data_IF_875754407701
#
_entry.id   IF_875754407701
#
_cell.length_a   1.000
_cell.length_b   1.000
_cell.length_c   1.000
_cell.angle_alpha   90.00
_cell.angle_beta   90.00
_cell.angle_gamma   90.00
#
_symmetry.space_group_name_H-M   'P 1'
#
loop_
_entity.id
_entity.type
_entity.pdbx_description
1 polymer ?
#
# COMPACT_ATOMS: atom_id res chain seq x y z
N UNK A 1 31.13 0.36 25.18
CA UNK A 1 31.10 -0.56 23.69
C UNK A 1 29.65 -0.24 23.46
N UNK A 2 29.56 0.94 22.76
CA UNK A 2 28.04 1.76 22.55
C UNK A 2 28.28 2.81 21.42
N UNK A 3 29.24 2.14 20.30
CA UNK A 3 29.65 3.34 19.37
C UNK A 3 29.23 3.09 17.89
N UNK A 4 28.76 1.87 17.37
CA UNK A 4 29.11 1.13 15.92
C UNK A 4 27.09 1.55 15.46
N UNK A 5 25.98 1.60 16.32
CA UNK A 5 24.99 1.50 15.30
C UNK A 5 24.24 2.57 15.62
N UNK A 6 24.84 3.57 15.98
CA UNK A 6 24.40 5.46 15.23
C UNK A 6 25.58 6.07 14.41
N UNK A 7 26.68 5.33 14.08
CA UNK A 7 27.41 5.93 12.60
C UNK A 7 26.36 5.11 11.66
N UNK A 8 25.80 4.12 11.60
CA UNK A 8 24.96 3.41 10.34
C UNK A 8 23.70 4.35 10.25
N UNK A 9 22.88 4.76 10.98
CA UNK A 9 21.85 5.64 10.86
C UNK A 9 22.50 6.60 10.37
N UNK A 10 23.18 7.74 10.75
CA UNK A 10 23.49 8.60 10.29
C UNK A 10 23.95 8.69 8.79
N UNK A 11 24.82 7.66 8.26
CA UNK A 11 24.91 7.66 6.94
C UNK A 11 23.30 7.08 6.23
N UNK A 12 22.95 6.89 6.16
CA UNK A 12 21.32 6.65 5.72
C UNK A 12 20.69 8.07 5.47
N UNK A 13 20.62 8.96 6.57
CA UNK A 13 19.92 10.26 6.42
C UNK A 13 20.85 11.05 5.50
N UNK A 14 22.04 11.30 5.56
CA UNK A 14 23.06 11.97 4.33
C UNK A 14 22.89 11.23 3.04
N UNK A 15 22.31 10.09 2.39
CA UNK A 15 22.31 9.82 0.81
C UNK A 15 21.28 10.18 0.89
N UNK A 16 20.42 10.76 1.32
CA UNK A 16 18.76 11.00 1.10
C UNK A 16 18.99 12.66 0.71
N UNK A 17 19.53 13.66 1.62
CA UNK A 17 19.95 15.06 1.23
C UNK A 17 20.57 15.27 0.33
N UNK A 18 21.23 14.01 -0.50
CA UNK A 18 22.10 14.49 -1.69
C UNK A 18 21.49 14.18 -3.01
N UNK A 19 20.46 14.02 -2.76
CA UNK A 19 19.56 13.76 -4.43
C UNK A 19 18.73 14.75 -5.04
N UNK A 20 18.58 16.39 -4.02
CA UNK A 20 17.93 17.31 -4.56
C UNK A 20 19.04 18.53 -4.38
N UNK A 21 20.11 18.33 -4.78
CA UNK A 21 20.88 19.92 -5.44
C UNK A 21 21.88 19.52 -6.68
N UNK A 22 21.17 18.67 -7.40
CA UNK A 22 22.12 18.58 -9.07
C UNK A 22 20.72 18.46 -10.24
N UNK A 23 19.92 19.53 -10.75
CA UNK A 23 19.81 19.63 -11.68
C UNK A 23 20.06 21.11 -12.43
N UNK A 24 21.66 20.92 -12.46
CA UNK A 24 22.12 21.85 -13.61
C UNK A 24 23.18 21.03 -14.68
N UNK A 25 22.96 21.69 -15.44
CA UNK A 25 24.41 21.46 -16.58
C UNK A 25 24.50 20.10 -17.23
N UNK A 26 23.75 19.64 -18.54
CA UNK A 26 24.21 19.45 -19.82
C UNK A 26 25.93 18.95 -20.29
N UNK A 27 25.58 18.10 -21.54
CA UNK A 27 26.53 17.52 -21.77
C UNK A 27 27.59 16.16 -20.98
N UNK A 28 28.20 15.02 -21.56
CA UNK A 28 28.32 14.81 -22.72
C UNK A 28 28.24 12.97 -22.95
N UNK A 29 27.63 12.66 -24.38
CA UNK A 29 28.48 11.33 -24.68
C UNK A 29 29.69 11.01 -24.58
N UNK A 30 29.31 9.45 -23.61
CA UNK A 30 30.10 8.38 -24.09
C UNK A 30 29.83 7.13 -24.03
N UNK A 31 29.92 6.11 -24.89
CA UNK A 31 30.08 4.84 -25.01
C UNK A 31 30.94 4.08 -24.06
N UNK A 32 30.23 2.83 -23.53
CA UNK A 32 30.94 2.07 -23.46
C UNK A 32 30.36 0.77 -23.38
N UNK A 33 30.11 0.27 -24.56
CA UNK A 33 29.80 -1.19 -24.39
C UNK A 33 30.72 -2.15 -22.97
N UNK A 34 29.97 -3.08 -22.15
CA UNK A 34 30.16 -3.86 -22.14
C UNK A 34 29.59 -5.07 -21.73
N UNK A 35 29.65 -5.78 -22.61
CA UNK A 35 28.84 -6.80 -22.57
C UNK A 35 28.79 -7.77 -21.36
N UNK A 36 27.98 -8.39 -20.57
CA UNK A 36 27.81 -9.87 -19.88
C UNK A 36 26.64 -10.21 -20.12
N UNK A 37 26.44 -11.70 -20.12
CA UNK A 37 25.91 -12.77 -20.72
C UNK A 37 24.73 -12.84 -19.93
N UNK A 38 23.83 -13.37 -21.13
CA UNK A 38 22.30 -13.83 -21.43
C UNK A 38 22.64 -15.14 -20.20
N UNK A 39 21.88 -14.91 -18.64
CA UNK A 39 21.31 -16.20 -18.60
C UNK A 39 19.67 -15.99 -18.02
N UNK A 40 18.97 -17.24 -18.26
CA UNK A 40 17.74 -17.71 -18.19
C UNK A 40 17.49 -17.82 -16.83
N UNK A 41 16.70 -17.44 -16.36
CA UNK A 41 15.66 -17.64 -15.12
C UNK A 41 14.76 -17.97 -15.41
N UNK A 42 13.80 -18.88 -15.53
CA UNK A 42 12.26 -18.92 -15.73
C UNK A 42 11.16 -17.88 -14.96
N UNK A 43 10.49 -17.65 -15.22
CA UNK A 43 9.24 -16.51 -14.85
C UNK A 43 8.20 -17.65 -15.05
N UNK A 44 8.13 -18.69 -14.17
CA UNK A 44 6.29 -19.03 -13.70
C UNK A 44 5.44 -18.32 -14.21
N UNK A 45 4.86 -17.98 -15.38
CA UNK A 45 3.56 -17.58 -15.14
C UNK A 45 2.11 -18.49 -14.64
N UNK A 46 2.44 -18.67 -13.46
CA UNK A 46 1.45 -19.29 -13.03
C UNK A 46 -0.02 -18.03 -13.16
N UNK A 47 -0.77 -18.58 -14.46
CA UNK A 47 -1.73 -17.96 -15.04
C UNK A 47 -2.71 -17.97 -13.37
N UNK A 48 -2.47 -17.38 -12.39
CA UNK A 48 -3.70 -17.44 -11.40
C UNK A 48 -5.16 -17.14 -12.09
N UNK A 49 -5.37 -17.68 -12.52
CA UNK A 49 -7.51 -17.42 -12.45
C UNK A 49 -7.98 -16.55 -11.82
N UNK A 50 -7.91 -15.43 -12.31
CA UNK A 50 -8.00 -13.99 -11.65
C UNK A 50 -10.02 -13.89 -11.53
N UNK A 51 -10.57 -14.81 -11.83
CA UNK A 51 -11.89 -14.67 -12.29
C UNK A 51 -12.24 -15.27 -10.80
N UNK A 52 -11.64 -16.30 -10.43
CA UNK A 52 -12.14 -16.73 -9.00
C UNK A 52 -11.81 -15.43 -7.58
N UNK A 53 -10.90 -14.62 -7.62
CA UNK A 53 -10.68 -13.72 -6.93
C UNK A 53 -11.94 -12.80 -7.20
N UNK A 54 -11.81 -12.06 -7.76
CA UNK A 54 -12.82 -11.15 -8.10
C UNK A 54 -14.33 -10.78 -7.47
N UNK A 55 -15.04 -12.27 -7.12
CA UNK A 55 -15.96 -12.45 -6.52
C UNK A 55 -15.95 -12.59 -5.50
N UNK A 56 -14.62 -13.28 -4.96
CA UNK A 56 -14.06 -13.02 -3.43
C UNK A 56 -14.25 -11.88 -2.63
N UNK A 57 -13.83 -11.25 -3.35
CA UNK A 57 -13.50 -9.40 -2.85
C UNK A 57 -14.94 -9.12 -2.86
N UNK A 58 -15.70 -9.02 -3.42
CA UNK A 58 -17.31 -8.55 -3.51
C UNK A 58 -17.69 -9.22 -2.33
N UNK A 59 -17.79 -9.96 -2.30
CA UNK A 59 -18.77 -11.10 -1.41
C UNK A 59 -17.74 -10.85 0.29
N UNK A 60 -16.42 -10.49 0.34
CA UNK A 60 -15.91 -9.97 1.65
C UNK A 60 -16.18 -9.06 1.72
N UNK A 61 -16.12 -7.62 0.84
CA UNK A 61 -16.48 -6.65 0.94
C UNK A 61 -17.98 -6.30 1.32
N UNK A 62 -18.87 -6.73 1.12
CA UNK A 62 -20.46 -6.68 1.34
C UNK A 62 -20.54 -7.12 3.29
N UNK A 63 -20.29 -8.18 3.15
CA UNK A 63 -20.10 -9.09 4.50
C UNK A 63 -19.61 -8.09 5.97
N UNK A 64 -18.09 -7.05 5.02
CA UNK A 64 -17.64 -6.80 6.51
C UNK A 64 -18.38 -5.22 6.06
N UNK A 65 -18.92 -4.59 5.21
CA UNK A 65 -20.08 -3.68 5.56
C UNK A 65 -20.75 -3.59 6.05
N UNK A 66 -21.63 -4.88 5.85
CA UNK A 66 -22.58 -5.15 7.05
C UNK A 66 -22.45 -5.51 8.02
N UNK A 67 -21.30 -6.10 8.58
CA UNK A 67 -21.01 -6.49 10.06
C UNK A 67 -20.57 -5.21 10.53
N UNK A 68 -19.79 -4.93 10.01
CA UNK A 68 -19.16 -3.01 10.55
C UNK A 68 -20.26 -1.52 10.56
N UNK A 69 -20.76 -1.80 9.54
CA UNK A 69 -21.89 -0.79 9.55
C UNK A 69 -21.22 0.79 9.16
N UNK A 70 -22.47 2.01 9.36
CA UNK A 70 -21.65 2.91 9.52
C UNK A 70 -21.04 3.28 10.67
N UNK A 71 -19.85 3.86 10.68
CA UNK A 71 -18.58 4.23 11.91
C UNK A 71 -19.08 5.64 12.78
N UNK A 72 -19.73 5.62 13.69
CA UNK A 72 -19.39 7.00 14.63
C UNK A 72 -19.08 7.32 14.87
N UNK A 73 -17.63 6.28 15.52
CA UNK A 73 -16.61 6.11 16.03
C UNK A 73 -15.44 5.15 16.05
N UNK A 74 -14.43 5.32 15.38
CA UNK A 74 -13.24 3.95 15.58
C UNK A 74 -12.77 3.76 16.68
N UNK A 75 -12.92 1.89 16.76
CA UNK A 75 -11.67 1.34 17.77
C UNK A 75 -10.64 0.89 17.09
N UNK A 76 -9.86 0.36 17.40
CA UNK A 76 -8.81 -0.17 17.34
C UNK A 76 -8.81 -1.53 15.54
N UNK A 77 -10.01 -2.27 16.58
CA UNK A 77 -10.19 -3.51 15.49
C UNK A 77 -11.15 -2.90 14.57
N UNK A 78 -12.33 -2.16 14.43
CA UNK A 78 -12.54 -1.48 13.56
C UNK A 78 -11.78 -1.06 12.52
N UNK A 79 -10.76 -0.16 12.38
CA UNK A 79 -9.90 0.39 11.86
C UNK A 79 -8.91 -0.32 11.18
N UNK A 80 -8.44 -1.83 12.30
CA UNK A 80 -7.61 -2.54 11.28
C UNK A 80 -8.41 -3.41 10.61
N UNK A 81 -9.15 -3.64 10.76
CA UNK A 81 -10.29 -4.19 9.95
C UNK A 81 -10.61 -3.15 8.52
N UNK A 82 -10.51 -2.40 8.49
CA UNK A 82 -11.04 -1.64 7.23
C UNK A 82 -9.73 -1.67 6.84
N UNK A 83 -8.39 -1.45 7.20
CA UNK A 83 -7.33 -1.53 7.12
C UNK A 83 -7.08 -2.26 5.79
N UNK A 84 -6.95 -3.18 6.61
CA UNK A 84 -6.82 -4.82 5.88
C UNK A 84 -7.84 -5.06 4.70
N UNK A 85 -9.05 -5.20 5.06
CA UNK A 85 -10.24 -4.63 3.32
C UNK A 85 -9.69 -3.60 2.66
N UNK A 86 -9.25 -2.26 2.84
CA UNK A 86 -9.27 -1.22 1.96
C UNK A 86 -7.25 -1.93 1.20
N UNK A 87 -6.62 -2.58 1.78
CA UNK A 87 -5.42 -2.97 1.09
C UNK A 87 -5.88 -3.95 -0.05
N UNK A 88 -6.72 -4.87 0.14
CA UNK A 88 -7.41 -6.27 -0.61
C UNK A 88 -8.08 -5.43 -1.81
N UNK A 89 -8.81 -4.18 -1.88
CA UNK A 89 -10.07 -3.37 -2.71
C UNK A 89 -8.73 -2.38 -3.07
N UNK A 90 -7.71 -1.93 -3.02
CA UNK A 90 -6.82 -1.17 -3.38
C UNK A 90 -6.48 -1.87 -4.36
N UNK A 91 -5.75 -3.30 -4.37
CA UNK A 91 -4.91 -4.29 -5.03
C UNK A 91 -6.07 -4.37 -6.98
N UNK A 92 -6.70 -5.23 -6.07
CA UNK A 92 -8.28 -5.24 -7.17
C UNK A 92 -8.27 -3.79 -7.99
N UNK A 93 -8.55 -2.69 -7.59
CA UNK A 93 -9.05 -1.48 -8.21
C UNK A 93 -7.57 -0.83 -8.70
N UNK A 94 -6.05 -1.51 -8.43
CA UNK A 94 -5.14 -0.93 -9.38
C UNK A 94 -4.92 -2.12 -10.65
N UNK A 95 -4.98 -3.05 -10.21
CA UNK A 95 -5.09 -4.53 -11.37
C UNK A 95 -6.59 -3.64 -12.64
N UNK A 96 -7.58 -3.76 -11.99
CA UNK A 96 -8.61 -2.82 -12.83
C UNK A 96 -8.25 -1.48 -13.51
N UNK A 97 -7.51 -0.94 -12.96
CA UNK A 97 -7.17 0.62 -13.46
C UNK A 97 -6.39 -0.05 -14.90
N UNK A 98 -5.27 -0.82 -14.74
CA UNK A 98 -4.44 -1.18 -15.16
C UNK A 98 -4.81 -1.91 -16.75
N UNK A 99 -6.28 -2.12 -16.67
CA UNK A 99 -6.89 -2.80 -18.12
C UNK A 99 -7.65 -1.19 -18.59
N UNK A 100 -7.44 0.52 -18.23
CA UNK A 100 -8.30 1.14 -18.82
C UNK A 100 -6.97 2.14 -18.90
N UNK A 101 -7.49 3.14 -20.10
CA UNK A 101 -6.46 3.66 -20.52
C UNK A 101 -5.67 5.19 -19.22
N UNK A 102 -4.72 5.03 -19.46
CA UNK A 102 -3.75 5.90 -18.45
C UNK A 102 -4.21 7.45 -17.71
N UNK A 103 -4.81 7.84 -18.91
CA UNK A 103 -5.77 9.57 -18.55
C UNK A 103 -6.70 9.17 -17.75
N UNK A 104 -7.85 8.05 -17.33
CA UNK A 104 -8.83 7.70 -16.86
C UNK A 104 -8.48 6.78 -15.44
N UNK A 105 -7.03 6.31 -15.43
CA UNK A 105 -6.69 5.64 -14.35
C UNK A 105 -6.79 6.22 -12.94
N UNK A 106 -6.28 7.27 -13.33
CA UNK A 106 -6.11 7.76 -11.95
C UNK A 106 -8.07 8.71 -11.21
N UNK A 107 -8.84 8.93 -12.00
CA UNK A 107 -9.87 9.39 -11.75
C UNK A 107 -10.41 8.16 -11.35
N UNK A 108 -10.88 7.00 -11.73
CA UNK A 108 -11.06 5.11 -11.19
C UNK A 108 -10.41 5.28 -9.88
N UNK A 109 -9.52 5.28 -9.68
CA UNK A 109 -8.62 4.87 -7.92
C UNK A 109 -9.32 6.02 -7.23
N UNK A 110 -9.98 7.84 -7.76
CA UNK A 110 -10.22 8.48 -6.73
C UNK A 110 -11.50 8.31 -6.34
N UNK A 111 -12.47 7.77 -7.65
CA UNK A 111 -13.48 7.34 -7.02
C UNK A 111 -14.09 5.84 -6.07
N UNK A 112 -13.28 5.01 -6.76
CA UNK A 112 -13.18 3.95 -5.77
C UNK A 112 -13.02 4.18 -4.55
N UNK A 113 -11.94 4.46 -4.06
CA UNK A 113 -11.37 5.57 -3.13
C UNK A 113 -12.46 6.40 -1.91
N UNK A 114 -12.93 7.33 -2.45
CA UNK A 114 -14.43 7.64 -2.48
C UNK A 114 -15.36 6.99 -1.89
N UNK A 115 -15.56 6.14 -2.91
CA UNK A 115 -17.09 4.97 -2.38
C UNK A 115 -16.61 4.08 -1.51
N UNK A 116 -15.58 3.80 -0.94
CA UNK A 116 -15.15 2.71 -0.21
C UNK A 116 -15.56 3.40 1.20
N UNK A 117 -14.57 4.39 1.07
CA UNK A 117 -15.46 5.38 2.40
C UNK A 117 -16.66 5.92 2.53
N UNK A 118 -17.06 5.92 1.99
CA UNK A 118 -18.66 6.04 1.91
C UNK A 118 -19.49 4.89 2.46
N UNK A 119 -19.04 3.68 1.60
CA UNK A 119 -19.59 2.92 2.30
C UNK A 119 -19.35 2.82 3.87
N UNK A 120 -18.99 2.92 4.68
CA UNK A 120 -18.57 2.86 6.57
C UNK A 120 -19.13 4.46 6.86
N UNK A 121 -19.39 5.40 5.95
CA UNK A 121 -19.66 6.63 6.37
C UNK A 121 -18.92 7.42 7.06
N UNK A 122 -18.09 7.42 6.71
CA UNK A 122 -16.16 8.34 7.26
C UNK A 122 -15.87 9.15 5.87
N UNK A 123 -14.84 9.42 5.91
CA UNK A 123 -13.97 9.97 5.12
C UNK A 123 -12.60 9.91 5.10
N UNK A 124 -11.67 9.73 3.84
CA UNK A 124 -10.50 9.59 4.11
C UNK A 124 -9.79 10.29 5.00
N UNK A 125 -10.28 11.38 5.41
CA UNK A 125 -9.44 12.39 6.34
C UNK A 125 -9.50 11.76 7.92
N UNK A 126 -10.73 11.64 7.72
CA UNK A 126 -10.84 10.97 9.12
C UNK A 126 -10.56 9.87 9.57
N UNK A 127 -10.67 8.87 8.48
CA UNK A 127 -10.00 7.61 8.77
C UNK A 127 -7.53 7.90 8.78
N UNK A 128 -7.36 8.42 8.17
CA UNK A 128 -5.88 8.77 8.39
C UNK A 128 -5.76 10.26 9.74
N UNK A 129 -6.35 11.11 10.17
CA UNK A 129 -6.95 11.38 11.56
C UNK A 129 -6.66 10.18 12.86
N UNK A 130 -7.47 9.41 12.93
CA UNK A 130 -7.36 8.39 13.36
C UNK A 130 -6.27 7.54 13.63
N UNK A 131 -5.95 7.12 12.75
CA UNK A 131 -4.52 6.74 12.37
C UNK A 131 -3.49 7.30 13.13
N UNK A 132 -3.51 8.65 13.13
CA UNK A 132 -2.30 9.53 13.03
C UNK A 132 -2.67 9.49 15.42
N UNK A 133 -3.38 9.69 15.06
CA UNK A 133 -3.91 10.30 16.95
C UNK A 133 -3.62 8.89 17.45
N UNK A 134 -3.67 7.90 16.86
CA UNK A 134 -3.86 6.45 18.13
C UNK A 134 -2.73 5.16 18.11
N UNK A 135 -2.03 5.66 17.18
CA UNK A 135 -0.64 5.12 16.74
C UNK A 135 0.05 3.87 17.58
N UNK A 136 0.10 4.24 19.12
CA UNK A 136 0.42 3.79 20.25
C UNK A 136 -0.72 2.62 20.32
N UNK A 137 -2.22 2.84 20.41
CA UNK A 137 -3.61 2.32 20.43
C UNK A 137 -3.53 1.09 19.83
N UNK A 138 -2.99 1.16 18.07
CA UNK A 138 -2.78 0.21 17.17
C UNK A 138 -2.20 -0.31 17.14
N UNK A 139 -0.72 -0.10 18.05
CA UNK A 139 0.09 -1.18 17.58
C UNK A 139 0.07 -1.88 18.65
N UNK A 140 -0.22 -1.00 19.90
CA UNK A 140 -0.71 -2.43 20.92
C UNK A 140 -1.90 -3.51 20.63
N UNK A 141 -2.59 -3.08 19.82
CA UNK A 141 -4.01 -4.37 19.39
C UNK A 141 -3.13 -5.17 18.59
N UNK A 142 -2.75 -4.49 17.15
CA UNK A 142 -1.60 -5.41 16.54
C UNK A 142 -0.34 -6.45 17.12
N UNK A 143 -0.28 -5.83 18.26
CA UNK A 143 0.95 -6.77 19.02
C UNK A 143 -0.16 -8.09 19.68
N UNK A 144 -1.65 -7.39 20.28
CA UNK A 144 -2.24 -8.16 21.11
C UNK A 144 -3.11 -9.25 19.96
N UNK A 145 -3.14 -9.40 18.70
CA UNK A 145 -3.35 -9.60 17.47
C UNK A 145 -2.66 -9.83 16.23
N UNK A 146 -1.83 -11.14 16.72
CA UNK A 146 -0.29 -11.12 15.86
C UNK A 146 -1.09 -11.71 14.23
N UNK A 147 -2.06 -12.71 14.42
CA UNK A 147 -2.63 -13.30 13.56
C UNK A 147 -2.59 -12.07 12.01
N UNK A 148 -3.38 -10.80 12.25
CA UNK A 148 -3.73 -9.63 11.74
C UNK A 148 -2.60 -9.18 10.92
N UNK A 149 -1.35 -9.56 11.32
CA UNK A 149 -0.20 -8.72 10.68
C UNK A 149 -0.09 -9.70 9.47
N UNK A 150 -0.45 -11.38 9.54
CA UNK A 150 -0.16 -11.66 8.02
C UNK A 150 -1.12 -11.05 6.94
N UNK A 151 -2.41 -10.77 7.54
CA UNK A 151 -3.67 -10.46 6.16
C UNK A 151 -2.97 -8.80 5.85
N UNK A 152 -1.99 -7.69 6.39
CA UNK A 152 -1.54 -6.94 6.07
C UNK A 152 -0.23 -6.87 5.27
N UNK A 153 0.33 -8.30 5.06
CA UNK A 153 1.50 -8.50 4.04
C UNK A 153 0.87 -8.82 3.09
N UNK A 154 0.25 -9.96 2.85
CA UNK A 154 -0.75 -10.53 2.17
C UNK A 154 -1.05 -9.25 0.75
#
# INVERSE_FOLDING_TARGET
MTSINTFRIIIVIAIIFSTTLSCSRNREKEKTEQKLPAEKETEDDELIDSSLDEQYYENEFEKIVNDVGKIQKFTPETFVTITILYRKMTRKWLDEAMALPTEEQKNYLDEENVSFFNAFGITEEQFIKYSQANIDELNKYMEEHPELISELQE
#
